data_IF_072856840632
#
_entry.id   IF_072856840632
#
_cell.length_a   1.000
_cell.length_b   1.000
_cell.length_c   1.000
_cell.angle_alpha   90.00
_cell.angle_beta   90.00
_cell.angle_gamma   90.00
#
_symmetry.space_group_name_H-M   'P 1'
#
loop_
_entity.id
_entity.type
_entity.pdbx_description
1 polymer ?
#
# COMPACT_ATOMS: atom_id res chain seq x y z
N UNK A 1 -24.54 -3.30 17.34
CA UNK A 1 -23.02 -3.37 17.28
C UNK A 1 -22.60 -3.84 16.17
N UNK A 2 -22.14 -2.80 15.58
CA UNK A 2 -21.62 -2.47 13.86
C UNK A 2 -21.22 -2.28 13.56
N UNK A 3 -20.97 -0.73 13.93
CA UNK A 3 -19.94 -0.04 13.81
C UNK A 3 -18.25 -0.62 14.05
N UNK A 4 -18.21 -1.27 15.37
CA UNK A 4 -17.13 -1.70 16.02
C UNK A 4 -16.28 -3.07 15.18
N UNK A 5 -17.46 -3.77 14.50
CA UNK A 5 -17.05 -4.91 13.76
C UNK A 5 -16.20 -4.41 12.09
N UNK A 6 -16.94 -3.12 11.72
CA UNK A 6 -16.30 -2.50 10.81
C UNK A 6 -15.04 -1.97 10.80
N UNK A 7 -14.89 -1.31 11.58
CA UNK A 7 -13.56 -0.95 11.92
C UNK A 7 -12.40 -1.40 11.67
N UNK A 8 -12.78 -2.25 13.03
CA UNK A 8 -11.92 -3.57 13.51
C UNK A 8 -11.52 -4.45 11.79
N UNK A 9 -12.32 -4.26 11.16
CA UNK A 9 -12.04 -5.06 9.79
C UNK A 9 -11.50 -4.27 8.78
N UNK A 10 -11.67 -3.08 8.74
CA UNK A 10 -10.99 -1.74 7.95
C UNK A 10 -9.17 -1.97 8.51
N UNK A 11 -9.32 -1.30 9.92
CA UNK A 11 -7.92 -1.75 10.77
C UNK A 11 -7.12 -3.23 10.51
N UNK A 12 -7.29 -4.00 10.40
CA UNK A 12 -7.26 -5.55 9.94
C UNK A 12 -6.70 -5.68 8.30
N UNK A 13 -7.41 -4.69 7.42
CA UNK A 13 -7.45 -5.02 5.61
C UNK A 13 -5.87 -3.75 5.46
N UNK A 14 -6.26 -2.61 6.77
CA UNK A 14 -4.98 -2.08 6.18
C UNK A 14 -3.95 -2.41 6.81
N UNK A 15 -3.50 -3.28 7.51
CA UNK A 15 -2.01 -3.71 8.51
C UNK A 15 -1.90 -5.06 7.32
N UNK A 16 -2.34 -5.95 6.83
CA UNK A 16 -1.96 -6.80 6.03
C UNK A 16 -2.05 -6.08 4.76
N UNK A 17 -2.38 -4.95 4.11
CA UNK A 17 -2.13 -4.31 3.31
C UNK A 17 -0.84 -3.71 3.46
N UNK A 18 0.08 -3.33 4.58
CA UNK A 18 1.13 -2.51 4.96
C UNK A 18 2.20 -3.17 5.05
N UNK A 19 1.54 -4.70 5.44
CA UNK A 19 2.77 -5.83 5.65
C UNK A 19 3.21 -6.01 4.34
N UNK A 20 2.54 -6.36 3.82
CA UNK A 20 2.73 -6.92 1.94
C UNK A 20 3.41 -5.47 1.56
N UNK A 21 3.53 -4.41 2.04
CA UNK A 21 4.58 -3.13 1.50
C UNK A 21 5.55 -3.16 1.55
N UNK A 22 5.51 -3.33 2.78
CA UNK A 22 6.94 -3.37 3.86
C UNK A 22 7.92 -4.95 3.18
N UNK A 23 7.27 -6.19 3.03
CA UNK A 23 7.99 -7.34 2.79
C UNK A 23 8.24 -7.02 0.56
N UNK A 24 7.51 -5.90 0.28
CA UNK A 24 8.12 -5.71 -1.01
C UNK A 24 8.91 -4.82 -1.15
N UNK A 25 9.36 -3.48 -0.75
CA UNK A 25 10.00 -2.48 -0.24
C UNK A 25 11.51 -3.31 -0.12
N UNK A 26 11.40 -4.30 0.65
CA UNK A 26 12.78 -4.99 1.18
C UNK A 26 13.73 -5.27 0.17
N UNK A 27 12.11 -5.61 -1.38
CA UNK A 27 13.07 -6.22 -2.02
C UNK A 27 13.25 -5.60 -3.46
N UNK A 28 12.66 -4.35 -3.89
CA UNK A 28 12.09 -2.89 -4.56
C UNK A 28 13.45 -1.81 -4.41
N UNK A 29 13.37 -1.36 -5.40
CA UNK A 29 14.12 0.32 -5.59
C UNK A 29 13.17 1.01 -5.31
N UNK A 30 11.81 0.72 -5.89
CA UNK A 30 10.36 1.43 -5.70
C UNK A 30 10.33 1.78 -4.95
N UNK A 31 9.04 2.76 -4.47
CA UNK A 31 8.15 3.12 -3.31
C UNK A 31 7.11 2.15 -3.35
N UNK A 32 6.37 1.41 -1.93
CA UNK A 32 5.35 0.69 -1.99
C UNK A 32 4.02 1.76 -1.45
N UNK A 33 3.43 1.35 -2.42
CA UNK A 33 1.70 2.09 -1.76
C UNK A 33 1.00 1.52 -1.00
N UNK A 34 0.56 2.04 0.04
CA UNK A 34 -0.95 1.64 0.64
C UNK A 34 -1.77 2.26 0.16
N UNK A 35 -3.19 1.50 -0.69
CA UNK A 35 -4.25 2.55 -1.54
C UNK A 35 -5.54 1.84 -0.72
N UNK A 36 -6.04 2.97 -0.46
CA UNK A 36 -7.52 2.74 0.02
C UNK A 36 -8.76 3.01 -1.06
N UNK A 37 -9.38 2.05 -1.41
CA UNK A 37 -10.49 1.44 -2.10
C UNK A 37 -11.99 1.40 -1.35
N UNK A 38 -12.93 1.59 -1.85
CA UNK A 38 -14.24 1.80 -0.83
C UNK A 38 -15.35 0.25 -1.39
N UNK A 39 -14.69 -0.57 -2.20
CA UNK A 39 -14.82 -1.13 -2.94
C UNK A 39 -14.15 -2.65 -2.22
N UNK A 40 -12.71 -2.54 -2.46
CA UNK A 40 -11.96 -3.60 -2.08
C UNK A 40 -10.67 -3.73 -0.80
N UNK A 41 -11.28 -2.66 0.00
CA UNK A 41 -10.64 -2.12 1.16
C UNK A 41 -8.83 -1.86 0.97
N UNK A 42 -7.79 -1.92 1.91
CA UNK A 42 -6.48 -1.64 1.29
C UNK A 42 -5.96 -2.72 1.04
N UNK A 43 -4.84 -2.56 -0.48
CA UNK A 43 -4.10 -3.62 -0.84
C UNK A 43 -3.01 -2.00 -1.35
N UNK A 44 -1.37 -3.00 -1.43
CA UNK A 44 -0.34 -2.62 -1.68
C UNK A 44 0.16 -2.34 -3.02
N UNK A 45 0.50 -1.60 -3.40
CA UNK A 45 0.93 -1.40 -4.89
C UNK A 45 2.29 -1.14 -5.37
N UNK A 46 3.16 -1.41 -5.94
CA UNK A 46 4.77 -1.47 -6.38
C UNK A 46 4.78 -0.30 -6.97
N UNK A 47 5.31 0.77 -7.18
CA UNK A 47 5.22 1.86 -7.92
C UNK A 47 6.20 1.01 -9.30
N UNK A 48 7.18 0.24 -8.73
CA UNK A 48 7.38 0.00 -10.51
C UNK A 48 6.88 -0.50 -11.25
N UNK A 49 5.83 -1.59 -10.97
CA UNK A 49 4.46 -1.93 -11.73
C UNK A 49 4.17 -1.06 -12.51
N UNK A 50 4.19 0.38 -12.57
CA UNK A 50 3.35 1.66 -13.16
C UNK A 50 4.66 2.47 -13.85
N UNK A 51 4.50 2.63 -14.95
CA UNK A 51 5.49 3.71 -15.44
C UNK A 51 5.50 5.12 -14.83
N UNK A 52 4.07 5.21 -14.56
CA UNK A 52 3.57 6.62 -14.04
C UNK A 52 2.66 5.91 -12.83
N UNK A 53 2.53 6.29 -11.77
CA UNK A 53 1.09 5.89 -10.95
C UNK A 53 -0.01 7.03 -12.07
N UNK A 54 -1.33 6.11 -11.94
CA UNK A 54 -2.30 6.84 -12.72
C UNK A 54 -2.96 7.70 -11.34
N UNK A 55 -3.13 9.31 -11.62
CA UNK A 55 -3.42 10.01 -10.73
C UNK A 55 -4.70 9.53 -9.66
N UNK A 56 -5.39 8.85 -9.92
CA UNK A 56 -6.70 8.40 -9.53
C UNK A 56 -6.24 7.55 -8.73
N UNK A 57 -5.25 6.76 -9.11
CA UNK A 57 -4.63 5.87 -7.24
C UNK A 57 -3.87 6.53 -7.29
N UNK A 58 -2.89 7.67 -7.41
CA UNK A 58 -2.25 8.51 -6.20
C UNK A 58 -3.07 9.18 -5.55
N UNK A 59 -3.48 10.11 -5.91
CA UNK A 59 -4.97 10.65 -4.85
C UNK A 59 -5.57 9.75 -3.92
N UNK A 60 -5.30 8.24 -3.41
CA UNK A 60 -5.74 7.21 -3.09
C UNK A 60 -4.74 6.79 -2.18
N UNK A 61 -3.74 7.11 -2.05
CA UNK A 61 -2.30 6.41 -1.33
C UNK A 61 -2.67 7.30 -0.03
N UNK A 62 -2.84 6.35 1.10
CA UNK A 62 -2.79 6.07 2.39
C UNK A 62 -1.89 6.44 3.37
N UNK A 63 -0.55 5.51 2.63
CA UNK A 63 0.60 5.09 3.35
C UNK A 63 1.52 4.78 2.41
N UNK A 64 3.17 4.92 2.36
CA UNK A 64 3.95 5.11 1.67
C UNK A 64 5.08 4.46 2.40
N UNK A 65 5.78 3.42 1.58
CA UNK A 65 6.60 2.53 1.90
C UNK A 65 7.82 2.44 1.20
N UNK A 66 9.04 3.15 1.51
CA UNK A 66 9.96 3.08 0.91
C UNK A 66 10.94 2.45 0.45
N UNK A 67 10.95 1.80 -0.97
CA UNK A 67 12.19 1.26 -1.53
C UNK A 67 13.17 0.97 -0.58
N UNK A 68 14.05 -0.28 -0.10
CA UNK A 68 14.63 -0.39 0.67
C UNK A 68 16.39 -0.91 -0.35
N UNK A 69 16.28 -1.17 -1.40
CA UNK A 69 17.14 -1.60 -2.01
C UNK A 69 18.04 -0.74 -2.68
N UNK A 70 19.38 -0.51 -2.31
CA UNK A 70 20.01 0.63 -2.67
C UNK A 70 20.96 0.66 -4.02
N UNK A 71 21.13 1.48 -4.59
CA UNK A 71 21.60 1.47 -5.81
C UNK A 71 23.19 1.67 -6.32
N UNK A 72 23.81 1.87 -5.16
CA UNK A 72 25.22 2.13 -5.28
C UNK A 72 25.95 0.78 -5.34
N UNK A 73 26.70 1.39 -6.70
CA UNK A 73 27.67 0.44 -6.96
C UNK A 73 28.18 0.91 -8.20
#
# INVERSE_FOLDING_TARGET
MTALSTLDMNAHSYFEALAVAERRAQHSFFDQHVVEDEDLGYFALDEGDYNALPAHLASRVVHTVHGAMLDEY
#
